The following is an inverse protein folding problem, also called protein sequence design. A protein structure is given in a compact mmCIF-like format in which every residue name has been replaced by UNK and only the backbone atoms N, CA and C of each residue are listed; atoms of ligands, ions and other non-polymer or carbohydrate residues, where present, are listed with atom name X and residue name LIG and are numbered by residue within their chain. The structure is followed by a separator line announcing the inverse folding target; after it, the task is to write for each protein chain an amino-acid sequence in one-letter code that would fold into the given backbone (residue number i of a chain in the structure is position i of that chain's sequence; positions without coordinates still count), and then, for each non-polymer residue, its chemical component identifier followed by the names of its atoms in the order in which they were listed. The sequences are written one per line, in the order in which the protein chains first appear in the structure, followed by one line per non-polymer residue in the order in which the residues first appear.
data_IF_019086194583
#
_entry.id   IF_019086194583
#
_cell.length_a   1.000
_cell.length_b   1.000
_cell.length_c   1.000
_cell.angle_alpha   90.00
_cell.angle_beta   90.00
_cell.angle_gamma   90.00
#
_symmetry.space_group_name_H-M   'P 1'
#
loop_
_entity.id
_entity.type
_entity.pdbx_description
1 polymer ?
#
# COMPACT_ATOMS: atom_id res chain seq x y z
N UNK A 1 2.27 7.99 -8.79
CA UNK A 1 2.81 7.07 -9.74
C UNK A 1 1.04 6.55 -10.11
N UNK A 2 0.41 6.49 -9.69
CA UNK A 2 -1.34 6.26 -9.95
C UNK A 2 -1.63 7.10 -10.50
N UNK A 3 -1.98 8.53 -10.69
CA UNK A 3 -2.20 9.00 -11.45
C UNK A 3 -1.51 9.45 -12.46
N UNK A 4 -0.18 9.18 -12.68
CA UNK A 4 0.45 9.55 -13.46
C UNK A 4 0.36 8.46 -14.64
N UNK A 5 0.38 7.40 -14.23
CA UNK A 5 0.09 5.82 -14.69
C UNK A 5 -1.74 6.09 -16.04
N UNK A 6 -2.63 6.94 -14.98
CA UNK A 6 -3.95 7.20 -15.80
C UNK A 6 -3.77 7.90 -16.50
N UNK A 7 -3.00 9.15 -16.33
CA UNK A 7 -2.42 10.34 -17.77
C UNK A 7 -1.72 9.62 -18.81
N UNK A 8 -0.43 8.89 -18.39
CA UNK A 8 -0.17 8.37 -19.74
C UNK A 8 -0.46 6.87 -20.43
N UNK A 9 -1.17 6.46 -19.85
CA UNK A 9 -2.40 5.05 -20.45
C UNK A 9 -1.05 3.57 -19.81
N UNK A 10 -0.43 4.03 -19.12
CA UNK A 10 0.63 2.79 -18.61
C UNK A 10 -0.38 1.40 -18.24
N UNK A 11 0.07 0.69 -19.00
CA UNK A 11 -0.75 -0.67 -18.82
C UNK A 11 -2.54 -0.59 -19.49
N UNK A 12 -2.65 0.27 -20.11
CA UNK A 12 -4.04 0.39 -21.40
C UNK A 12 -5.37 1.03 -19.89
N UNK A 13 -4.50 1.30 -18.50
CA UNK A 13 -5.68 1.91 -18.20
C UNK A 13 -6.61 3.31 -18.53
N UNK A 14 -7.70 3.33 -18.24
CA UNK A 14 -8.66 4.52 -18.46
C UNK A 14 -7.90 5.86 -18.19
N UNK A 15 -7.55 6.39 -19.61
CA UNK A 15 -6.62 7.76 -19.87
C UNK A 15 -8.03 9.00 -19.20
N UNK A 16 -6.98 9.57 -18.48
CA UNK A 16 -8.18 10.33 -17.52
C UNK A 16 -7.36 11.47 -17.52
N UNK A 17 -7.53 12.89 -18.08
CA UNK A 17 -6.96 14.10 -18.17
C UNK A 17 -6.53 14.62 -16.51
N UNK A 18 -5.01 15.02 -16.54
CA UNK A 18 -4.79 15.82 -15.20
C UNK A 18 -5.37 16.79 -15.42
N UNK A 19 -6.52 17.27 -14.69
CA UNK A 19 -7.25 17.78 -14.41
C UNK A 19 -6.22 18.76 -13.27
N UNK A 20 -6.56 20.13 -12.79
CA UNK A 20 -6.31 20.88 -11.37
C UNK A 20 -6.29 20.26 -10.27
N UNK A 21 -7.62 20.07 -10.28
CA UNK A 21 -8.14 19.55 -9.34
C UNK A 21 -7.43 18.00 -8.89
N UNK A 22 -7.23 17.41 -9.61
CA UNK A 22 -6.59 15.81 -9.40
C UNK A 22 -4.94 16.14 -9.20
N UNK A 23 -4.66 17.03 -9.78
CA UNK A 23 -3.22 17.36 -8.43
C UNK A 23 -3.01 17.96 -7.41
N UNK A 24 -4.65 18.87 -7.52
CA UNK A 24 -4.37 19.66 -6.14
C UNK A 24 -5.02 18.19 -4.64
N UNK A 25 -6.10 17.59 -5.39
CA UNK A 25 -6.48 16.61 -4.37
C UNK A 25 -5.06 15.73 -3.78
N UNK A 26 -4.54 15.36 -4.87
CA UNK A 26 -3.11 14.73 -4.92
C UNK A 26 -1.93 14.77 -3.73
N UNK A 27 -1.62 16.33 -3.96
CA UNK A 27 -0.87 16.77 -2.62
C UNK A 27 -1.66 16.93 -1.68
N UNK A 28 -3.06 17.34 -1.73
CA UNK A 28 -3.41 17.40 0.09
C UNK A 28 -3.77 16.09 0.47
N UNK A 29 -3.65 14.84 -0.51
CA UNK A 29 -3.31 13.04 0.17
C UNK A 29 -1.92 13.45 0.52
N UNK A 30 -1.39 13.69 -0.29
CA UNK A 30 0.51 13.71 0.30
C UNK A 30 0.34 14.62 1.39
N UNK A 31 0.24 15.32 1.90
CA UNK A 31 0.16 16.28 2.97
C UNK A 31 -0.52 15.65 4.32
N UNK A 32 -1.96 15.18 3.70
CA UNK A 32 -2.46 14.99 4.66
C UNK A 32 -1.89 13.27 5.47
N UNK A 33 -1.48 12.63 4.33
CA UNK A 33 -0.59 11.18 4.97
C UNK A 33 0.31 11.65 5.77
N UNK A 34 1.67 13.16 5.35
CA UNK A 34 2.63 12.96 6.18
C UNK A 34 1.90 13.42 7.88
N UNK A 35 0.86 14.14 7.83
CA UNK A 35 0.02 14.51 9.12
C UNK A 35 -0.31 13.19 9.85
N UNK A 36 -1.13 12.47 8.96
CA UNK A 36 -1.30 10.71 9.29
C UNK A 36 -0.19 9.98 10.39
N UNK A 37 0.51 10.30 9.67
CA UNK A 37 1.67 9.15 10.17
C UNK A 37 2.63 10.40 10.84
N UNK A 38 2.24 11.46 11.67
CA UNK A 38 2.92 12.42 12.67
C UNK A 38 4.12 12.21 12.45
N UNK A 39 4.41 13.00 11.19
CA UNK A 39 5.89 13.28 10.95
C UNK A 39 6.32 14.46 11.57
N UNK A 40 5.24 15.24 11.83
CA UNK A 40 5.61 16.43 12.66
C UNK A 40 5.23 16.62 14.06
N UNK A 41 5.05 15.24 14.66
CA UNK A 41 4.73 15.26 15.90
C UNK A 41 5.82 14.85 16.45
N UNK A 42 6.53 16.29 17.21
CA UNK A 42 7.36 16.77 17.65
C UNK A 42 7.56 15.54 19.15
N UNK A 43 8.02 14.38 18.99
CA UNK A 43 8.74 13.30 19.82
C UNK A 43 10.10 12.95 19.74
N UNK A 44 10.77 12.45 20.96
CA UNK A 44 12.11 12.53 21.15
C UNK A 44 12.32 11.07 20.79
N UNK A 45 13.05 10.84 19.64
CA UNK A 45 13.27 9.59 19.20
C UNK A 45 14.27 9.32 19.49
N UNK A 46 14.40 8.33 20.87
CA UNK A 46 14.82 7.64 21.53
C UNK A 46 15.82 6.29 20.64
N UNK A 47 17.01 6.95 20.50
CA UNK A 47 17.87 6.11 19.64
C UNK A 47 17.23 4.68 19.02
N UNK A 48 17.24 5.04 17.59
CA UNK A 48 17.87 3.76 16.69
C UNK A 48 18.58 4.24 16.34
N UNK A 49 19.62 3.51 16.49
CA UNK A 49 21.19 3.94 15.54
C UNK A 49 21.03 3.55 14.23
N UNK A 50 21.43 4.55 13.00
CA UNK A 50 21.76 4.97 11.99
C UNK A 50 22.01 6.29 11.56
N UNK A 51 23.16 6.55 12.10
CA UNK A 51 23.66 7.91 11.45
C UNK A 51 24.45 8.14 10.50
N UNK A 52 23.64 9.18 9.61
CA UNK A 52 24.27 9.57 8.14
C UNK A 52 23.61 8.61 6.88
N UNK A 53 23.83 9.31 5.49
CA UNK A 53 23.54 8.49 4.31
C UNK A 53 22.52 7.34 4.24
N UNK A 54 22.89 6.21 4.45
CA UNK A 54 21.97 5.17 5.34
C UNK A 54 20.48 5.72 5.05
N UNK A 55 20.54 6.33 5.62
CA UNK A 55 18.42 6.54 6.23
C UNK A 55 18.17 6.92 4.57
N UNK A 56 18.67 7.93 4.49
CA UNK A 56 18.01 8.34 2.90
C UNK A 56 18.12 7.78 2.07
N UNK A 57 18.98 6.83 1.89
CA UNK A 57 19.01 5.40 0.78
C UNK A 57 17.94 4.68 1.51
N UNK A 58 17.27 4.00 2.57
CA UNK A 58 15.97 3.10 2.86
C UNK A 58 14.91 4.41 2.98
N UNK A 59 15.17 5.33 3.16
CA UNK A 59 13.72 6.46 2.90
C UNK A 59 13.58 6.48 1.28
N UNK A 60 14.25 6.56 0.12
CA UNK A 60 14.55 6.24 -0.90
C UNK A 60 13.86 5.06 -1.64
N UNK A 61 14.26 3.68 -1.04
CA UNK A 61 14.17 2.16 -1.25
C UNK A 61 12.71 2.30 -1.01
N UNK A 62 12.27 2.79 0.66
CA UNK A 62 10.46 2.79 0.46
C UNK A 62 9.65 3.71 -0.76
N UNK A 63 10.32 4.68 -1.20
CA UNK A 63 9.43 6.03 -2.07
C UNK A 63 9.19 4.91 -3.07
N UNK A 64 10.48 3.65 -3.54
CA UNK A 64 10.35 3.14 -4.89
C UNK A 64 9.43 2.53 -4.84
N UNK A 65 9.90 1.51 -3.47
CA UNK A 65 8.22 0.15 -3.26
C UNK A 65 6.78 0.92 -3.27
N UNK A 66 6.81 2.17 -2.60
CA UNK A 66 5.56 2.86 -2.71
C UNK A 66 5.01 3.02 -4.51
N UNK A 67 6.01 3.40 -5.63
CA UNK A 67 5.54 3.40 -6.63
C UNK A 67 5.51 2.50 -7.64
N UNK A 68 6.28 1.40 -6.74
CA UNK A 68 6.09 -0.21 -7.57
C UNK A 68 4.94 -0.71 -7.03
N UNK A 69 4.67 -0.51 -5.89
CA UNK A 69 2.96 -0.52 -5.02
C UNK A 69 1.80 -0.23 -6.11
N UNK A 70 2.28 0.67 -6.84
CA UNK A 70 1.08 1.99 -7.49
C UNK A 70 1.19 0.90 -9.11
N UNK A 71 2.20 0.95 -9.22
CA UNK A 71 2.25 -0.07 -10.68
C UNK A 71 1.39 -1.48 -10.59
N UNK A 72 1.71 -1.80 -9.51
CA UNK A 72 1.09 -3.75 -9.26
C UNK A 72 -0.41 -2.98 -9.51
N UNK A 73 -1.16 -2.32 -8.78
CA UNK A 73 -3.00 -1.96 -8.98
C UNK A 73 -3.18 -1.47 -10.59
N UNK A 74 -1.84 -1.18 -11.36
CA UNK A 74 -2.80 -1.14 -12.68
C UNK A 74 -2.31 -1.94 -13.40
N UNK A 75 -1.15 -2.75 -13.35
CA UNK A 75 -1.25 -4.15 -13.58
C UNK A 75 -2.09 -5.47 -13.51
N UNK A 76 -2.56 -5.38 -12.23
CA UNK A 76 -3.70 -6.24 -12.03
C UNK A 76 -5.10 -5.50 -12.36
N UNK A 77 -5.39 -4.50 -12.32
CA UNK A 77 -6.46 -4.01 -13.17
C UNK A 77 -6.83 -4.31 -14.39
N UNK A 78 -5.47 -4.11 -15.61
CA UNK A 78 -5.74 -3.98 -16.80
C UNK A 78 -5.55 -5.76 -17.11
N UNK A 79 -4.67 -7.03 -16.38
CA UNK A 79 -4.90 -8.34 -16.22
C UNK A 79 -6.35 -9.06 -16.05
N UNK A 80 -7.24 -8.14 -15.02
CA UNK A 80 -8.32 -8.61 -14.77
C UNK A 80 -9.08 -8.09 -16.13
N UNK A 81 -8.62 -7.02 -16.89
CA UNK A 81 -9.74 -7.04 -18.15
C UNK A 81 -9.21 -7.74 -18.78
N UNK A 82 -8.05 -8.16 -19.32
CA UNK A 82 -7.90 -9.13 -20.69
C UNK A 82 -8.69 -10.55 -20.12
N UNK A 83 -8.25 -10.66 -19.05
CA UNK A 83 -8.80 -12.46 -18.29
C UNK A 83 -10.69 -12.26 -18.13
N UNK A 84 -11.07 -11.08 -18.32
CA UNK A 84 -12.49 -10.93 -18.15
C UNK A 84 -12.72 -11.32 -16.42
N UNK A 85 -11.56 -12.04 -15.73
CA UNK A 85 -12.33 -12.21 -14.64
C UNK A 85 -11.04 -11.53 -13.69
N UNK A 86 -11.46 -10.87 -12.49
CA UNK A 86 -10.68 -10.63 -11.31
C UNK A 86 -9.94 -11.32 -10.75
N UNK A 87 -10.37 -12.75 -10.92
CA UNK A 87 -10.39 -14.01 -9.56
C UNK A 87 -9.70 -14.74 -9.85
N UNK A 88 -9.09 -15.12 -11.98
CA UNK A 88 -8.32 -15.70 -12.63
C UNK A 88 -6.91 -14.41 -12.73
N UNK A 89 -7.19 -12.70 -12.82
CA UNK A 89 -5.95 -12.23 -12.41
C UNK A 89 -5.40 -12.21 -11.51
N UNK A 90 -6.32 -12.18 -10.29
CA UNK A 90 -5.73 -12.33 -8.86
C UNK A 90 -4.58 -13.34 -8.85
N UNK A 91 -5.27 -14.93 -9.74
CA UNK A 91 -4.74 -15.67 -8.93
C UNK A 91 -3.71 -16.02 -9.82
N UNK A 92 -3.34 -15.89 -11.25
CA UNK A 92 -2.17 -15.68 -11.90
C UNK A 92 -1.26 -14.38 -11.35
N UNK A 93 -1.65 -13.27 -10.50
CA UNK A 93 -0.56 -12.44 -10.01
C UNK A 93 0.42 -13.16 -9.08
N UNK A 94 -1.03 -14.10 -8.20
CA UNK A 94 -0.15 -14.46 -6.64
C UNK A 94 0.26 -15.86 -7.39
N UNK A 95 0.36 -16.32 -8.61
CA UNK A 95 1.48 -17.38 -8.78
C UNK A 95 2.49 -16.93 -9.64
N UNK A 96 2.44 -15.77 -10.52
CA UNK A 96 3.58 -15.07 -10.81
C UNK A 96 4.71 -14.59 -9.04
N UNK A 97 4.10 -14.09 -8.70
CA UNK A 97 4.57 -13.34 -7.26
C UNK A 97 5.39 -14.39 -6.35
N UNK A 98 4.41 -15.69 -5.95
CA UNK A 98 4.79 -17.00 -5.53
C UNK A 98 6.38 -17.64 -6.27
N UNK A 99 6.08 -17.52 -7.53
CA UNK A 99 7.12 -17.91 -8.28
C UNK A 99 8.03 -17.15 -8.15
N UNK A 100 8.87 -15.96 -7.79
CA UNK A 100 9.47 -15.03 -8.05
C UNK A 100 10.03 -15.00 -6.76
N UNK A 101 9.06 -14.97 -5.74
CA UNK A 101 9.76 -15.45 -3.90
C UNK A 101 10.36 -16.94 -4.04
N UNK A 102 9.84 -17.49 -4.47
CA UNK A 102 10.49 -19.22 -4.48
C UNK A 102 12.10 -19.25 -5.62
N UNK A 103 12.09 -18.47 -6.53
CA UNK A 103 13.29 -18.03 -7.17
C UNK A 103 14.57 -16.86 -6.54
N UNK A 104 13.93 -16.15 -6.03
CA UNK A 104 15.01 -15.40 -4.66
C UNK A 104 15.09 -16.08 -3.53
N UNK A 105 14.28 -17.13 -3.16
CA UNK A 105 15.17 -18.08 -2.05
C UNK A 105 16.27 -19.00 -2.48
N UNK A 106 16.01 -19.82 -3.73
CA UNK A 106 17.34 -20.30 -4.22
C UNK A 106 18.23 -19.87 -4.76
N UNK A 107 18.20 -18.47 -4.93
CA UNK A 107 19.78 -17.42 -6.08
C UNK A 107 19.65 -17.17 -4.10
N UNK A 108 19.27 -16.71 -3.16
CA UNK A 108 19.64 -16.27 -1.50
C UNK A 108 20.08 -17.36 -1.20
N UNK A 109 20.33 -18.83 -1.67
CA UNK A 109 20.46 -19.77 -0.34
C UNK A 109 19.64 -19.51 0.94
N UNK A 110 18.41 -19.00 0.55
CA UNK A 110 17.78 -19.18 2.33
C UNK A 110 17.35 -20.29 2.64
N UNK A 111 17.66 -20.85 3.95
CA UNK A 111 17.01 -21.99 4.36
C UNK A 111 15.70 -22.00 4.40
N UNK A 112 15.14 -22.70 3.47
CA UNK A 112 13.85 -22.73 3.84
C UNK A 112 13.45 -23.39 4.57
N UNK A 113 12.33 -23.35 5.79
CA UNK A 113 11.91 -23.45 7.13
C UNK A 113 10.86 -23.87 7.23
N UNK A 114 9.80 -23.59 5.96
CA UNK A 114 8.70 -24.13 5.65
C UNK A 114 7.91 -23.49 7.32
N UNK A 115 6.52 -24.15 7.32
CA UNK A 115 5.64 -24.49 8.22
C UNK A 115 6.38 -24.86 9.13
N UNK A 116 7.15 -25.73 9.59
CA UNK A 116 7.71 -26.46 10.78
C UNK A 116 9.12 -25.19 11.21
N UNK A 117 9.45 -24.51 10.51
CA UNK A 117 10.16 -23.36 10.72
C UNK A 117 9.55 -22.26 12.14
N UNK A 118 8.26 -22.46 11.67
CA UNK A 118 6.83 -21.36 12.30
C UNK A 118 7.26 -21.47 13.69
N UNK A 119 7.58 -23.16 14.29
CA UNK A 119 7.23 -23.44 15.56
C UNK A 119 5.75 -23.78 16.18
N UNK A 120 5.95 -24.66 17.47
CA UNK A 120 4.74 -25.24 17.82
C UNK A 120 3.57 -24.19 18.46
N UNK A 121 3.93 -22.81 18.80
CA UNK A 121 3.11 -21.80 19.45
C UNK A 121 3.08 -20.52 18.89
N UNK A 122 2.63 -20.50 17.34
CA UNK A 122 2.64 -19.63 16.91
C UNK A 122 1.12 -18.47 17.03
N UNK A 123 0.97 -17.77 17.02
CA UNK A 123 -0.80 -17.42 16.93
C UNK A 123 -1.29 -17.47 15.36
N UNK A 124 -2.42 -17.76 15.73
CA UNK A 124 -3.19 -18.40 14.41
C UNK A 124 -3.61 -17.77 13.47
N UNK A 125 -3.52 -16.10 13.97
CA UNK A 125 -4.08 -14.94 12.78
C UNK A 125 -2.49 -14.95 12.06
N UNK A 126 -1.52 -15.15 12.24
CA UNK A 126 0.05 -14.96 11.20
C UNK A 126 -0.49 -16.10 9.86
N UNK A 127 -1.76 -16.77 9.62
CA UNK A 127 -1.92 -17.18 8.17
C UNK A 127 -2.75 -16.26 7.67
N UNK A 128 -3.67 -15.52 8.15
CA UNK A 128 -4.71 -14.42 7.80
C UNK A 128 -4.16 -13.89 6.75
N UNK A 129 -2.75 -13.74 6.94
CA UNK A 129 -1.82 -12.51 6.23
C UNK A 129 -2.34 -12.83 4.28
N UNK A 130 -2.17 -13.87 4.26
CA UNK A 130 -1.83 -14.52 2.94
C UNK A 130 -3.50 -14.21 2.41
N UNK A 131 -4.15 -14.60 3.34
CA UNK A 131 -5.80 -14.65 2.69
C UNK A 131 -6.43 -12.58 2.57
N UNK A 132 -5.44 -11.86 3.39
CA UNK A 132 -5.79 -10.39 3.51
C UNK A 132 -4.70 -10.19 1.81
N UNK A 133 -3.69 -10.71 1.75
CA UNK A 133 -2.71 -10.38 0.36
C UNK A 133 -3.85 -11.01 -0.94
N UNK A 134 -4.31 -12.01 -1.04
CA UNK A 134 -4.86 -12.29 -1.80
C UNK A 134 -6.48 -11.64 -1.91
N UNK A 135 -6.89 -10.90 -1.24
CA UNK A 135 -8.02 -10.12 -0.88
C UNK A 135 -7.69 -8.54 -1.37
N UNK A 136 -6.65 -8.31 -0.98
CA UNK A 136 -6.11 -6.48 -1.83
C UNK A 136 -5.68 -7.13 -3.51
N UNK A 137 -5.24 -8.05 -3.50
CA UNK A 137 -5.00 -8.33 -4.92
C UNK A 137 -6.17 -8.24 -6.15
N UNK A 138 -6.94 -9.13 -5.66
CA UNK A 138 -8.30 -9.34 -6.24
C UNK A 138 -8.96 -8.15 -5.80
N UNK A 139 -8.91 -7.32 -4.88
CA UNK A 139 -9.68 -6.01 -5.20
C UNK A 139 -8.84 -4.69 -6.09
N UNK A 140 -7.96 -4.83 -6.67
CA UNK A 140 -6.95 -4.12 -7.26
C UNK A 140 -6.99 -4.03 -8.60
N UNK A 141 -7.63 -5.72 -8.71
CA UNK A 141 -7.76 -5.75 -10.50
C UNK A 141 -9.34 -5.96 -10.58
N UNK A 142 -10.15 -5.70 -9.60
CA UNK A 142 -11.77 -5.51 -9.60
C UNK A 142 -11.91 -4.14 -9.24
N UNK A 143 -11.47 -3.37 -8.78
CA UNK A 143 -11.60 -1.58 -8.91
C UNK A 143 -10.65 -1.05 -9.69
N UNK A 144 -9.70 -1.38 -10.22
CA UNK A 144 -8.59 -0.72 -10.92
C UNK A 144 -9.30 -0.23 -12.24
N UNK A 145 -10.23 -1.13 -12.91
CA UNK A 145 -10.74 -0.75 -14.02
C UNK A 145 -12.03 -0.03 -14.07
N UNK A 146 -12.32 -0.41 -12.89
CA UNK A 146 -13.78 0.63 -12.77
C UNK A 146 -14.36 1.87 -11.87
N UNK A 147 -12.77 2.49 -11.54
CA UNK A 147 -12.58 3.92 -10.66
C UNK A 147 -11.37 4.41 -10.67
N UNK A 148 -9.96 3.47 -11.63
CA UNK A 148 -9.47 4.07 -12.07
C UNK A 148 -8.28 3.95 -10.94
N UNK A 149 -6.65 3.56 -11.88
CA UNK A 149 -5.49 3.06 -10.55
C UNK A 149 -5.25 4.19 -9.68
N UNK A 150 -5.65 5.47 -10.31
CA UNK A 150 -5.10 6.75 -8.89
C UNK A 150 -6.56 6.70 -8.17
N UNK A 151 -7.54 6.60 -8.38
CA UNK A 151 -8.84 6.58 -7.19
C UNK A 151 -8.29 5.45 -6.47
N UNK A 152 -8.38 4.35 -7.02
CA UNK A 152 -8.13 2.67 -6.36
C UNK A 152 -6.68 3.02 -5.44
N UNK A 153 -5.48 3.37 -5.82
CA UNK A 153 -4.62 3.32 -4.75
C UNK A 153 -4.66 4.41 -3.95
N UNK A 154 -5.34 5.90 -3.90
CA UNK A 154 -5.86 6.70 -3.29
C UNK A 154 -6.58 6.24 -2.01
N UNK A 155 -7.98 5.52 -2.51
CA UNK A 155 -8.69 4.42 -1.21
C UNK A 155 -7.99 3.69 -0.58
N UNK A 156 -7.58 3.26 -1.04
CA UNK A 156 -6.49 2.05 -0.54
C UNK A 156 -5.20 2.34 0.67
N UNK A 157 -5.14 3.85 0.36
CA UNK A 157 -4.10 4.57 1.29
C UNK A 157 -4.77 5.23 2.70
N UNK A 158 -6.13 5.39 2.38
CA UNK A 158 -6.74 5.76 3.19
C UNK A 158 -7.37 4.52 4.23
N UNK A 159 -7.56 3.63 3.74
CA UNK A 159 -7.94 2.23 4.61
C UNK A 159 -6.91 1.92 5.24
N UNK A 160 -5.60 1.71 4.37
CA UNK A 160 -4.12 1.56 5.25
C UNK A 160 -3.95 2.39 6.33
N UNK A 161 -4.20 3.67 6.25
CA UNK A 161 -4.10 4.53 7.77
C UNK A 161 -5.16 4.32 8.67
N UNK A 162 -6.70 4.54 8.18
CA UNK A 162 -7.65 3.96 9.11
C UNK A 162 -7.23 2.55 10.11
N UNK A 163 -6.54 1.69 9.18
CA UNK A 163 -6.32 0.53 9.67
C UNK A 163 -5.23 0.70 11.00
N UNK A 164 -3.98 1.41 10.35
CA UNK A 164 -3.32 1.67 11.15
C UNK A 164 -3.35 2.25 12.58
N UNK A 165 -4.19 3.76 12.36
CA UNK A 165 -4.49 4.09 14.04
C UNK A 165 -5.13 3.36 14.01
N UNK A 166 -6.25 2.31 13.78
CA UNK A 166 -7.07 1.12 14.66
C UNK A 166 -6.38 0.42 15.53
N UNK A 167 -5.26 -0.24 14.66
CA UNK A 167 -4.38 -1.04 15.47
C UNK A 167 -3.13 -0.24 16.39
N UNK A 168 -2.72 1.14 15.99
CA UNK A 168 -1.92 1.47 17.37
C UNK A 168 -2.80 1.75 18.42
N UNK A 169 -4.23 2.54 18.09
CA UNK A 169 -4.93 2.82 19.35
C UNK A 169 -5.84 1.15 20.23
N UNK A 170 -5.66 0.52 19.64
CA UNK A 170 -6.22 -0.31 20.50
C UNK A 170 -5.26 -1.28 20.68
N UNK A 171 -3.98 -1.50 20.36
CA UNK A 171 -2.83 -1.86 20.71
C UNK A 171 -3.03 -3.89 20.17
N UNK A 172 -3.91 -3.46 18.61
CA UNK A 172 -4.31 -5.14 18.32
C UNK A 172 -3.04 -5.91 17.63
N UNK A 173 -2.61 -6.72 17.71
CA UNK A 173 -1.57 -7.80 17.06
C UNK A 173 -0.63 -7.57 18.36
N UNK A 174 -0.37 -6.86 19.24
CA UNK A 174 0.77 -6.54 20.55
C UNK A 174 1.61 -5.59 20.05
N UNK A 175 0.59 -4.74 18.95
CA UNK A 175 1.60 -3.47 19.17
C UNK A 175 1.47 -2.66 20.33
N UNK A 176 2.92 -1.94 20.55
CA UNK A 176 2.42 -1.20 21.54
C UNK A 176 1.44 0.01 21.75
N UNK A 177 0.65 0.38 22.51
CA UNK A 177 -0.45 1.08 22.55
C UNK A 177 -0.27 2.49 22.40
N UNK A 178 -0.50 3.19 21.11
CA UNK A 178 -0.06 4.58 20.90
C UNK A 178 -1.68 5.72 21.18
N UNK A 179 -1.59 6.71 21.76
CA UNK A 179 -2.61 7.78 21.68
C UNK A 179 -2.15 8.35 20.34
N UNK A 180 -4.03 8.81 19.83
CA UNK A 180 -4.09 8.84 18.78
C UNK A 180 -3.71 10.39 18.86
N UNK A 181 -2.97 10.96 18.05
CA UNK A 181 -3.13 12.84 17.95
C UNK A 181 -4.04 13.30 17.78
N UNK A 182 -4.12 14.71 17.71
CA UNK A 182 -5.42 15.70 16.64
C UNK A 182 -4.84 15.49 15.51
N UNK A 183 -3.44 15.98 15.11
CA UNK A 183 -3.00 15.93 13.85
C UNK A 183 -3.32 15.14 12.99
N UNK A 184 -3.40 13.59 13.59
CA UNK A 184 -3.37 12.13 12.76
C UNK A 184 -4.93 12.52 11.86
N UNK A 185 -5.78 12.71 12.89
CA UNK A 185 -7.49 12.95 12.82
C UNK A 185 -7.49 13.93 11.56
N UNK A 186 -6.74 15.07 11.67
CA UNK A 186 -7.30 16.11 10.87
C UNK A 186 -6.08 15.56 9.44
N UNK A 187 -5.19 15.44 9.82
CA UNK A 187 -4.50 14.49 8.58
C UNK A 187 -5.13 13.50 7.71
N UNK A 188 -6.04 12.63 8.35
CA UNK A 188 -7.47 11.79 7.50
C UNK A 188 -8.45 12.33 7.04
N UNK A 189 -8.85 13.60 7.90
CA UNK A 189 -9.85 14.55 7.05
C UNK A 189 -9.45 15.36 5.78
N UNK A 190 -7.87 15.61 5.79
CA UNK A 190 -7.31 16.51 4.44
C UNK A 190 -7.08 15.15 3.62
N UNK A 191 -6.88 13.59 3.87
CA UNK A 191 -6.49 12.57 2.81
C UNK A 191 -8.51 12.23 2.12
N UNK A 192 -9.06 12.47 2.92
CA UNK A 192 -10.53 12.27 2.41
C UNK A 192 -11.16 13.41 1.47
N UNK A 193 -10.77 15.03 1.91
CA UNK A 193 -11.15 15.74 1.06
C UNK A 193 -10.32 15.59 -0.51
N UNK A 194 -8.94 15.02 0.02
CA UNK A 194 -8.00 15.06 -1.25
C UNK A 194 -8.78 13.77 -2.69
N UNK A 195 -9.12 13.07 -1.85
CA UNK A 195 -10.11 11.91 -2.53
C UNK A 195 -11.38 12.49 -3.27
N UNK A 196 -12.10 13.10 -2.51
CA UNK A 196 -13.35 13.69 -3.06
C UNK A 196 -12.84 14.41 -4.16
N UNK A 197 -12.03 15.76 -4.31
CA UNK A 197 -11.37 16.56 -5.19
C UNK A 197 -10.98 15.67 -6.21
N UNK A 198 -10.35 14.66 -6.44
CA UNK A 198 -9.63 13.40 -7.31
C UNK A 198 -11.13 13.41 -8.28
N UNK A 199 -11.96 12.61 -7.52
CA UNK A 199 -13.29 12.22 -8.18
C UNK A 199 -14.13 12.73 -8.90
N UNK A 200 -13.90 14.43 -8.57
CA UNK A 200 -14.83 15.39 -9.43
C UNK A 200 -13.68 16.02 -10.29
#
# INVERSE_FOLDING_TARGET
MGLIIDTTGLAHSPQAPLTLFRVLGAAAVLVGSLAAVGVFSKKNIGQTQSQGASIWLWRLFGVVMGMCQATQVAVNGYLGTVLGSPIESALVSFAVGTTALFILLLVTRTKWRGINGAGKKNPWWMWIGGVIGATVIFSTAYLGPIIGTGVTVVVMLLGMMLASLMIDAFGILGSPRRHIHIAQLLGLVVIILGVTMIRI
#
